data_IF_864717786408
#
_entry.id   IF_864717786408
#
_cell.length_a   1.000
_cell.length_b   1.000
_cell.length_c   1.000
_cell.angle_alpha   90.00
_cell.angle_beta   90.00
_cell.angle_gamma   90.00
#
_symmetry.space_group_name_H-M   'P 1'
#
loop_
_entity.id
_entity.type
_entity.pdbx_description
1 polymer ?
#
# COMPACT_ATOMS: atom_id res chain seq x y z
N UNK A 1 18.86 10.31 -6.18
CA UNK A 1 18.69 11.00 -5.02
C UNK A 1 17.73 9.98 -3.90
N UNK A 2 16.70 9.29 -4.75
CA UNK A 2 16.13 8.11 -3.98
C UNK A 2 16.78 6.75 -4.47
N UNK A 3 16.85 6.33 -5.82
CA UNK A 3 17.60 5.07 -6.06
C UNK A 3 19.09 4.62 -5.61
N UNK A 4 19.63 5.86 -4.83
CA UNK A 4 20.78 5.47 -4.25
C UNK A 4 20.82 5.36 -2.72
N UNK A 5 19.48 5.68 -1.98
CA UNK A 5 19.02 5.03 -0.63
C UNK A 5 18.82 3.68 -0.61
N UNK A 6 18.37 2.72 -1.68
CA UNK A 6 17.60 1.66 -2.03
C UNK A 6 18.44 0.44 -2.57
N UNK A 7 19.64 0.62 -3.51
CA UNK A 7 20.34 -0.63 -3.61
C UNK A 7 19.56 -1.21 -5.38
N UNK A 8 19.84 -0.96 -6.08
CA UNK A 8 19.36 -1.62 -7.50
C UNK A 8 18.87 -2.85 -7.85
N UNK A 9 18.86 -3.67 -6.85
CA UNK A 9 17.91 -5.02 -7.05
C UNK A 9 17.00 -5.16 -6.10
N UNK A 10 16.87 -4.54 -4.89
CA UNK A 10 16.09 -4.25 -3.66
C UNK A 10 15.16 -3.24 -4.54
N UNK A 11 15.46 -2.17 -5.46
CA UNK A 11 15.06 -0.83 -5.97
C UNK A 11 13.45 -2.33 -6.65
N UNK A 12 13.81 -3.09 -7.31
CA UNK A 12 12.48 -4.00 -8.12
C UNK A 12 11.74 -4.32 -6.89
N UNK A 13 12.07 -5.02 -5.84
CA UNK A 13 11.45 -5.62 -4.88
C UNK A 13 10.48 -4.77 -4.50
N UNK A 14 11.40 -3.49 -3.70
CA UNK A 14 10.41 -2.37 -3.32
C UNK A 14 9.32 -1.80 -3.44
N UNK A 15 9.84 -1.67 -5.33
CA UNK A 15 8.67 -0.99 -5.94
C UNK A 15 7.10 -1.98 -5.98
N UNK A 16 7.50 -3.15 -6.36
CA UNK A 16 6.80 -4.45 -6.44
C UNK A 16 5.67 -4.46 -4.81
N UNK A 17 6.46 -4.54 -4.16
CA UNK A 17 5.53 -4.43 -2.88
C UNK A 17 5.34 -3.04 -2.61
N UNK A 18 5.47 -1.58 -2.19
CA UNK A 18 4.88 -0.45 -2.52
C UNK A 18 3.02 -0.92 -3.14
N UNK A 19 3.75 -1.14 -4.65
CA UNK A 19 2.65 -1.14 -5.39
C UNK A 19 1.38 -2.48 -5.16
N UNK A 20 1.55 -3.10 -4.42
CA UNK A 20 1.18 -4.44 -4.18
C UNK A 20 0.03 -3.49 -2.67
N UNK A 21 0.82 -2.62 -1.77
CA UNK A 21 0.37 -2.17 -1.09
C UNK A 21 -0.66 -0.87 -1.06
N UNK A 22 -0.21 -0.68 -1.96
CA UNK A 22 -1.50 0.49 -3.00
C UNK A 22 -2.70 0.33 -3.83
N UNK A 23 -2.36 -0.83 -4.22
CA UNK A 23 -3.25 -1.94 -4.50
C UNK A 23 -4.59 -2.31 -3.58
N UNK A 24 -4.02 -2.53 -2.33
CA UNK A 24 -4.57 -3.21 -1.25
C UNK A 24 -5.56 -1.98 -0.77
N UNK A 25 -4.63 -0.42 -0.69
CA UNK A 25 -5.64 1.00 -0.41
C UNK A 25 -6.89 0.62 -1.02
N UNK A 26 -6.94 0.14 -2.40
CA UNK A 26 -8.32 0.66 -2.56
C UNK A 26 -9.42 -0.43 -2.54
N UNK A 27 -9.13 -1.09 -1.42
CA UNK A 27 -10.05 -2.53 -0.29
C UNK A 27 -10.74 -1.84 0.92
N UNK A 28 -10.20 -0.72 0.87
CA UNK A 28 -9.92 0.48 2.09
C UNK A 28 -10.64 1.92 1.97
N UNK A 29 -11.07 2.37 2.59
CA UNK A 29 -11.57 3.79 2.78
C UNK A 29 -10.49 4.34 2.69
N UNK A 30 -8.90 3.96 2.35
CA UNK A 30 -7.86 5.13 2.71
C UNK A 30 -8.04 6.07 1.29
N UNK A 31 -8.51 5.87 0.59
CA UNK A 31 -8.58 6.56 -0.82
C UNK A 31 -9.98 7.90 -0.74
N UNK A 32 -10.24 7.21 0.22
CA UNK A 32 -11.77 8.35 -0.04
C UNK A 32 -11.19 9.45 1.39
N UNK A 33 -10.65 9.19 2.11
CA UNK A 33 -10.32 9.83 3.55
C UNK A 33 -8.78 10.64 3.54
N UNK A 34 -7.71 10.01 2.89
CA UNK A 34 -6.28 10.61 2.91
C UNK A 34 -6.12 11.26 1.22
N UNK A 35 -5.10 11.89 1.13
CA UNK A 35 -4.53 12.61 -0.29
C UNK A 35 -3.84 11.39 -0.96
N UNK A 36 -3.51 11.11 -2.07
CA UNK A 36 -3.11 10.60 -3.05
C UNK A 36 -1.57 10.35 -2.54
N UNK A 37 -0.68 11.53 -2.12
CA UNK A 37 0.89 11.33 -1.44
C UNK A 37 0.68 10.99 -0.31
N UNK A 38 0.23 11.00 1.17
CA UNK A 38 0.19 10.42 1.97
C UNK A 38 0.13 9.19 2.09
N UNK A 39 -1.16 8.24 1.35
CA UNK A 39 -1.10 7.09 0.78
C UNK A 39 -0.12 5.76 0.15
N UNK A 40 0.76 6.83 -0.58
CA UNK A 40 1.81 6.47 -1.32
C UNK A 40 2.80 6.37 -0.06
N UNK A 41 3.36 7.62 0.63
CA UNK A 41 4.29 7.61 1.65
C UNK A 41 3.71 6.55 2.49
N UNK A 42 2.77 6.16 3.21
CA UNK A 42 2.26 5.12 3.89
C UNK A 42 2.93 3.53 3.66
N UNK A 43 2.69 3.44 2.26
CA UNK A 43 2.58 2.22 1.14
C UNK A 43 4.65 2.39 1.28
N UNK A 44 5.09 3.60 0.94
CA UNK A 44 6.37 3.01 0.53
C UNK A 44 6.94 2.98 2.10
N UNK A 45 6.66 3.18 3.29
CA UNK A 45 7.13 3.34 4.57
C UNK A 45 6.39 1.93 5.20
N UNK A 46 6.06 1.16 4.63
CA UNK A 46 5.41 0.43 5.00
C UNK A 46 6.27 -1.04 4.22
N UNK A 47 6.34 -0.88 2.47
CA UNK A 47 7.35 -1.64 1.66
C UNK A 47 9.18 -1.62 2.65
N UNK A 48 9.60 -0.29 2.93
CA UNK A 48 10.80 -0.13 3.46
C UNK A 48 11.01 -0.95 5.23
N UNK A 49 9.89 -0.85 5.84
CA UNK A 49 9.67 -1.78 6.50
C UNK A 49 9.94 -3.31 6.40
N UNK A 50 9.04 -3.97 5.43
CA UNK A 50 9.03 -5.41 5.49
C UNK A 50 10.36 -5.50 4.70
N UNK A 51 11.10 -5.10 3.99
CA UNK A 51 11.90 -5.45 3.30
C UNK A 51 13.25 -4.94 4.11
N UNK A 52 13.23 -4.21 5.45
CA UNK A 52 14.55 -4.10 6.30
C UNK A 52 15.23 -2.75 5.69
N UNK A 53 14.38 -1.84 4.66
CA UNK A 53 15.44 -0.62 4.47
C UNK A 53 15.00 0.40 4.85
N UNK A 54 16.22 1.21 5.20
CA UNK A 54 16.44 2.77 5.63
C UNK A 54 15.27 3.75 5.26
N UNK A 55 13.84 3.56 4.54
CA UNK A 55 13.69 4.19 4.18
C UNK A 55 13.27 5.90 5.06
N UNK A 56 13.04 5.40 6.14
CA UNK A 56 12.98 6.89 7.35
C UNK A 56 13.55 8.33 7.11
N UNK A 57 15.26 7.74 7.00
CA UNK A 57 16.04 9.05 6.69
C UNK A 57 15.90 9.61 4.89
N UNK A 58 14.91 8.99 4.28
CA UNK A 58 14.73 9.60 2.92
C UNK A 58 13.67 10.31 3.25
N UNK A 59 12.44 9.60 3.94
CA UNK A 59 11.04 10.89 4.48
C UNK A 59 11.29 11.99 5.40
N UNK A 60 12.19 11.62 6.29
CA UNK A 60 12.32 12.63 6.64
C UNK A 60 13.13 14.33 6.29
N UNK A 61 13.47 13.91 4.95
CA UNK A 61 13.56 15.53 4.09
C UNK A 61 12.39 15.70 3.33
N UNK A 62 11.75 15.02 3.41
CA UNK A 62 9.84 15.37 3.19
C UNK A 62 9.20 16.08 3.88
N UNK A 63 8.92 17.39 3.44
CA UNK A 63 7.26 18.13 4.36
C UNK A 63 6.18 17.86 4.43
N UNK A 64 6.11 16.39 5.37
CA UNK A 64 4.62 15.56 5.68
C UNK A 64 4.40 15.96 7.16
N UNK A 65 3.18 15.41 7.70
CA UNK A 65 2.34 14.95 8.64
C UNK A 65 3.25 13.72 8.47
N UNK A 66 3.84 13.24 9.66
CA UNK A 66 4.21 11.81 9.95
C UNK A 66 3.16 11.37 10.43
N UNK A 67 1.75 11.75 11.18
CA UNK A 67 0.87 11.14 11.85
C UNK A 67 -0.21 10.53 10.87
N UNK A 68 -0.05 11.32 9.56
CA UNK A 68 -0.64 10.87 8.70
C UNK A 68 -0.43 9.59 7.89
N UNK A 69 0.51 9.48 7.86
CA UNK A 69 1.09 8.52 7.25
C UNK A 69 1.53 7.51 8.56
N UNK A 70 1.67 7.40 9.38
CA UNK A 70 1.14 6.29 10.96
C UNK A 70 -0.39 5.57 10.50
N UNK A 71 -1.48 6.57 10.26
CA UNK A 71 -2.77 6.38 10.52
C UNK A 71 -2.97 5.52 9.64
N UNK A 72 -2.39 6.03 8.04
CA UNK A 72 -2.28 4.75 6.60
C UNK A 72 -1.67 3.82 6.74
N UNK A 73 -0.79 3.40 8.09
CA UNK A 73 -0.27 2.33 7.68
C UNK A 73 -0.54 1.37 8.89
N UNK A 74 -1.22 1.92 10.01
CA UNK A 74 -1.92 1.67 10.74
C UNK A 74 -3.21 1.15 10.57
N UNK A 75 -4.18 1.74 9.39
CA UNK A 75 -5.37 0.92 9.03
C UNK A 75 -4.95 0.06 8.37
N UNK A 76 -4.14 -0.07 7.48
CA UNK A 76 -3.43 -1.41 6.33
C UNK A 76 -3.49 -2.51 7.24
N UNK A 77 -2.28 -2.45 8.39
CA UNK A 77 -2.05 -3.14 9.62
C UNK A 77 -3.53 -3.81 9.47
N UNK A 78 -4.81 -3.20 10.09
CA UNK A 78 -5.96 -3.59 10.88
C UNK A 78 -6.70 -4.66 9.74
N UNK A 79 -6.42 -3.65 8.27
CA UNK A 79 -6.55 -4.42 7.16
C UNK A 79 -6.39 -5.92 6.69
N UNK A 80 -5.18 -5.76 7.17
CA UNK A 80 -5.00 -7.24 6.63
C UNK A 80 -4.43 -8.13 7.95
N UNK A 81 -4.79 -7.55 9.06
CA UNK A 81 -5.74 -8.57 10.61
C UNK A 81 -6.66 -9.44 10.25
N UNK A 82 -7.32 -8.19 9.40
CA UNK A 82 -8.96 -8.70 9.19
C UNK A 82 -9.16 -9.72 8.11
N UNK A 83 -8.49 -9.24 7.41
CA UNK A 83 -7.99 -10.36 6.51
C UNK A 83 -8.16 -11.84 6.25
N UNK A 84 -7.13 -12.21 7.36
CA UNK A 84 -6.78 -13.27 7.84
C UNK A 84 -8.00 -14.27 8.40
N UNK A 85 -9.37 -13.82 8.33
CA UNK A 85 -10.50 -14.51 8.27
C UNK A 85 -11.57 -14.46 7.31
N UNK A 86 -10.93 -13.55 6.44
CA UNK A 86 -11.96 -13.76 5.07
C UNK A 86 -11.59 -14.76 3.99
N UNK A 87 -12.61 -15.68 3.63
CA UNK A 87 -13.07 -16.55 2.72
C UNK A 87 -12.87 -16.06 1.37
N UNK A 88 -11.93 -16.86 0.34
CA UNK A 88 -12.00 -16.01 -0.94
C UNK A 88 -12.89 -16.26 -1.97
N UNK A 89 -14.04 -16.22 -1.22
CA UNK A 89 -15.35 -15.86 -2.33
C UNK A 89 -15.57 -14.51 -2.78
N UNK A 90 -14.95 -13.29 -2.62
CA UNK A 90 -15.53 -12.07 -3.00
C UNK A 90 -14.76 -11.88 -4.18
N UNK A 91 -13.30 -12.65 -4.57
CA UNK A 91 -13.17 -12.59 -6.51
C UNK A 91 -13.26 -13.04 -6.92
N UNK A 92 -14.27 -14.25 -6.79
CA UNK A 92 -15.04 -14.96 -7.74
C UNK A 92 -16.81 -14.21 -7.63
N UNK A 93 -17.05 -13.51 -7.06
CA UNK A 93 -18.22 -12.78 -7.29
C UNK A 93 -18.03 -11.59 -7.93
N UNK A 94 -16.51 -11.06 -7.57
CA UNK A 94 -16.46 -9.33 -8.92
C UNK A 94 -16.16 -10.37 -10.19
N UNK A 95 -15.47 -11.34 -10.73
CA UNK A 95 -14.94 -11.51 -11.53
C UNK A 95 -17.03 -12.32 -12.28
N UNK A 96 -17.72 -12.84 -11.85
CA UNK A 96 -19.43 -13.15 -12.44
C UNK A 96 -19.57 -11.71 -12.26
N UNK A 97 -19.45 -11.07 -11.19
CA UNK A 97 -20.22 -9.47 -11.81
C UNK A 97 -19.97 -8.76 -13.49
N UNK A 98 -18.64 -8.87 -13.55
CA UNK A 98 -17.58 -8.30 -14.35
C UNK A 98 -18.28 -8.83 -15.65
N UNK A 99 -18.54 -10.53 -15.49
CA UNK A 99 -18.34 -11.13 -16.74
C UNK A 99 -20.05 -10.81 -17.40
N UNK A 100 -21.12 -10.54 -16.50
CA UNK A 100 -22.28 -9.93 -16.62
C UNK A 100 -22.49 -8.65 -17.07
N UNK A 101 -21.87 -8.28 -16.64
CA UNK A 101 -21.97 -6.38 -17.08
C UNK A 101 -20.98 -6.52 -18.83
N UNK A 102 -20.01 -7.05 -19.25
CA UNK A 102 -19.22 -7.13 -20.47
C UNK A 102 -20.11 -8.31 -21.50
N UNK A 103 -20.87 -8.95 -20.98
CA UNK A 103 -21.97 -9.34 -21.77
C UNK A 103 -23.33 -8.55 -22.20
N UNK A 104 -23.47 -7.67 -21.51
CA UNK A 104 -24.72 -6.72 -21.85
C UNK A 104 -24.21 -5.59 -23.05
#
# INVERSE_FOLDING_TARGET
>A
EFKGAMGGALDENFKQTAWFLLNDCFRTDLVLCHKPSIIALGCIHMAGRLLNLPTTKWMQRLEFNSHEVEEVTAHLIGFYESCRHMPDKELQNVHNTLLKETRR
#
